data_IF_988612146276
#
_entry.id   IF_988612146276
#
_cell.length_a   1.000
_cell.length_b   1.000
_cell.length_c   1.000
_cell.angle_alpha   90.00
_cell.angle_beta   90.00
_cell.angle_gamma   90.00
#
_symmetry.space_group_name_H-M   'P 1'
#
loop_
_entity.id
_entity.type
_entity.pdbx_description
1 polymer ?
#
# COMPACT_ATOMS: atom_id res chain seq x y z
N UNK A 1 19.95 -2.33 -4.89
CA UNK A 1 18.81 -2.11 -3.95
C UNK A 1 18.53 -0.30 -4.76
N UNK A 2 17.33 -0.70 -5.24
CA UNK A 2 17.17 1.05 -6.36
C UNK A 2 16.51 1.91 -4.75
N UNK A 3 16.72 3.61 -5.26
CA UNK A 3 15.88 4.53 -4.08
C UNK A 3 14.32 4.67 -3.67
N UNK A 4 13.85 3.94 -4.38
CA UNK A 4 12.34 3.20 -4.59
C UNK A 4 11.91 2.42 -3.42
N UNK A 5 13.12 0.92 -3.42
CA UNK A 5 13.20 0.11 -2.47
C UNK A 5 13.88 0.78 -1.69
N UNK A 6 14.82 1.27 -0.99
CA UNK A 6 15.23 2.22 -0.01
C UNK A 6 13.96 2.62 0.70
N UNK A 7 12.95 3.29 0.20
CA UNK A 7 12.23 4.10 0.45
C UNK A 7 10.61 3.33 1.12
N UNK A 8 10.63 2.16 0.19
CA UNK A 8 9.78 1.30 0.92
C UNK A 8 10.10 0.75 2.43
N UNK A 9 11.05 0.24 2.38
CA UNK A 9 12.17 0.27 3.71
C UNK A 9 12.02 0.64 4.96
N UNK A 10 12.11 2.05 3.98
CA UNK A 10 12.04 3.52 5.30
C UNK A 10 10.29 3.56 6.13
N UNK A 11 9.54 3.17 5.04
CA UNK A 11 8.04 2.81 5.50
C UNK A 11 7.82 2.58 6.68
N UNK A 12 8.56 1.49 6.35
CA UNK A 12 8.34 0.07 7.51
C UNK A 12 6.74 -0.81 7.57
N UNK A 13 6.25 -0.70 5.65
CA UNK A 13 5.43 -1.30 5.73
C UNK A 13 4.11 -0.68 6.12
N UNK A 14 3.98 0.76 5.89
CA UNK A 14 3.11 1.48 6.49
C UNK A 14 2.45 2.60 5.59
N UNK A 15 1.58 2.41 5.07
CA UNK A 15 0.91 3.57 4.01
C UNK A 15 -0.52 4.00 4.71
N UNK A 16 -0.38 5.57 4.10
CA UNK A 16 -2.02 6.04 4.20
C UNK A 16 -2.39 5.82 2.87
N UNK A 17 -3.79 5.42 2.79
CA UNK A 17 -4.11 4.85 1.23
C UNK A 17 -5.94 5.62 1.54
N UNK A 18 -5.74 6.27 0.25
CA UNK A 18 -6.87 7.71 0.00
C UNK A 18 -7.50 6.81 -1.05
N UNK A 19 -8.94 7.03 -0.98
CA UNK A 19 -10.26 6.26 -1.49
C UNK A 19 -11.04 6.93 -2.12
N UNK A 20 -11.92 6.94 -3.35
CA UNK A 20 -13.25 7.81 -3.54
C UNK A 20 -14.37 7.26 -3.98
N UNK A 21 -15.53 8.26 -3.67
CA UNK A 21 -16.71 7.28 -4.23
C UNK A 21 -17.58 8.38 -4.37
N UNK A 22 -18.02 9.17 -5.35
CA UNK A 22 -19.29 9.82 -5.65
C UNK A 22 -18.53 11.70 -5.14
N UNK A 23 -17.00 11.48 -5.56
CA UNK A 23 -16.43 12.70 -5.22
C UNK A 23 -16.06 13.06 -3.64
N UNK A 24 -16.11 11.77 -2.73
CA UNK A 24 -16.35 12.02 -1.21
C UNK A 24 -14.86 11.26 -1.01
N UNK A 25 -13.95 11.30 -0.59
CA UNK A 25 -12.64 10.99 -0.29
C UNK A 25 -12.38 10.55 1.23
N UNK A 26 -11.70 9.24 1.03
CA UNK A 26 -11.64 8.57 2.44
C UNK A 26 -10.04 8.53 2.77
N UNK A 27 -9.54 8.75 3.86
CA UNK A 27 -8.58 7.80 4.19
C UNK A 27 -8.01 7.23 5.87
N UNK A 28 -7.29 6.27 5.14
CA UNK A 28 -6.85 5.17 6.42
C UNK A 28 -5.42 4.97 6.55
N UNK A 29 -4.61 4.69 7.54
CA UNK A 29 -3.80 3.98 7.86
C UNK A 29 -3.63 2.62 7.49
N UNK A 30 -2.68 1.55 6.51
CA UNK A 30 -2.84 0.52 6.60
C UNK A 30 -1.22 0.03 6.57
N UNK A 31 -1.08 -1.38 6.90
CA UNK A 31 0.27 -1.77 6.57
C UNK A 31 -0.12 -2.84 5.30
N UNK A 32 1.44 -2.98 4.84
CA UNK A 32 1.28 -3.72 3.65
C UNK A 32 3.01 -4.48 3.57
N UNK A 33 2.55 -4.90 2.54
CA UNK A 33 3.91 -5.98 2.06
C UNK A 33 4.42 -5.81 0.31
N UNK A 34 5.80 -5.38 0.19
CA UNK A 34 5.55 -5.16 -1.85
C UNK A 34 6.35 -6.50 -2.41
N UNK A 35 6.00 -6.89 -3.52
CA UNK A 35 5.83 -8.09 -4.41
C UNK A 35 7.61 -8.14 -4.20
N UNK A 36 7.89 -9.22 -4.18
CA UNK A 36 9.28 -9.01 -4.30
C UNK A 36 9.75 -9.35 -5.65
N UNK A 37 9.38 -9.49 -6.65
CA UNK A 37 9.77 -9.27 -8.07
C UNK A 37 9.51 -7.93 -8.84
N UNK A 38 8.09 -7.33 -8.08
CA UNK A 38 8.03 -5.87 -8.90
C UNK A 38 7.48 -5.08 -7.42
N UNK A 39 8.03 -4.08 -6.89
CA UNK A 39 8.21 -3.44 -6.24
C UNK A 39 6.84 -2.38 -6.10
N UNK A 40 7.03 -1.82 -7.07
CA UNK A 40 5.64 -1.60 -7.09
C UNK A 40 4.11 -1.95 -7.18
N UNK A 41 4.02 -3.27 -6.55
CA UNK A 41 2.93 -3.85 -6.34
C UNK A 41 2.56 -4.01 -4.89
N UNK A 42 2.04 -3.75 -4.04
CA UNK A 42 1.67 -3.97 -2.67
C UNK A 42 0.67 -4.93 -2.43
N UNK A 43 1.06 -5.55 -1.44
CA UNK A 43 -0.58 -6.11 -0.99
C UNK A 43 -0.77 -5.92 0.32
N UNK A 44 -2.01 -6.06 0.63
CA UNK A 44 -2.50 -5.41 1.81
C UNK A 44 -4.06 -6.66 2.44
N UNK A 45 -4.15 -6.85 3.38
CA UNK A 45 -5.13 -7.50 3.96
C UNK A 45 -6.56 -6.36 4.44
N UNK A 46 -7.72 -6.70 4.51
CA UNK A 46 -9.18 -6.10 4.80
C UNK A 46 -9.85 -6.91 5.10
N UNK A 47 -11.18 -6.37 5.58
CA UNK A 47 -12.04 -7.03 6.19
C UNK A 47 -13.38 -6.59 4.92
N UNK A 48 -13.83 -7.81 4.26
CA UNK A 48 -14.60 -7.57 3.17
C UNK A 48 -15.94 -6.23 3.15
N UNK A 49 -16.28 -5.77 4.18
CA UNK A 49 -17.36 -5.15 4.21
C UNK A 49 -16.81 -3.72 4.90
N UNK A 50 -15.99 -3.36 4.58
CA UNK A 50 -15.60 -1.54 5.32
C UNK A 50 -15.70 -0.85 4.30
N UNK A 51 -15.59 0.63 4.88
CA UNK A 51 -16.04 1.35 3.36
C UNK A 51 -15.19 1.61 2.35
N UNK A 52 -13.88 1.35 2.68
CA UNK A 52 -12.61 1.37 1.37
C UNK A 52 -13.46 -0.12 0.30
N UNK A 53 -13.72 -1.00 0.98
CA UNK A 53 -14.24 -1.83 -0.17
C UNK A 53 -15.47 -1.44 -1.23
N UNK A 54 -16.15 -0.77 -0.55
CA UNK A 54 -17.49 -0.36 -1.09
C UNK A 54 -17.04 0.88 -2.12
N UNK A 55 -15.74 1.52 -1.65
CA UNK A 55 -15.14 2.81 -2.48
C UNK A 55 -14.46 1.81 -3.76
N UNK A 56 -13.61 1.08 -3.12
CA UNK A 56 -12.71 0.30 -4.37
C UNK A 56 -13.71 -0.60 -5.56
N UNK A 57 -15.01 -0.56 -5.21
CA UNK A 57 -16.00 -1.49 -6.35
C UNK A 57 -16.29 -0.73 -7.01
N UNK A 58 -16.51 0.41 -6.60
CA UNK A 58 -16.73 1.61 -7.93
C UNK A 58 -15.59 2.73 -8.38
N UNK A 59 -14.31 2.43 -7.83
CA UNK A 59 -13.72 3.43 -7.84
C UNK A 59 -12.26 3.27 -7.65
N UNK A 60 -11.22 2.54 -8.42
CA UNK A 60 -9.95 1.76 -8.17
C UNK A 60 -8.87 2.94 -8.01
N UNK A 61 -9.20 3.88 -8.42
CA UNK A 61 -8.31 4.79 -8.58
C UNK A 61 -7.91 5.15 -6.81
N UNK A 62 -6.47 5.61 -6.60
CA UNK A 62 -6.07 5.67 -4.95
C UNK A 62 -5.18 6.89 -5.10
N UNK A 63 -4.66 7.36 -3.46
CA UNK A 63 -3.91 7.96 -3.73
C UNK A 63 -3.09 7.55 -2.28
N UNK A 64 -1.64 7.58 -2.26
CA UNK A 64 -0.99 7.02 -1.31
C UNK A 64 -0.03 8.02 -1.02
N UNK A 65 0.39 7.66 0.70
CA UNK A 65 1.85 8.41 1.19
C UNK A 65 1.91 7.93 2.37
N UNK A 66 3.20 7.53 2.04
CA UNK A 66 4.00 6.84 3.70
C UNK A 66 4.84 7.82 4.64
N UNK A 67 4.31 7.16 6.03
CA UNK A 67 4.79 7.84 6.97
C UNK A 67 6.24 8.48 6.44
N UNK A 68 6.61 9.39 7.54
CA UNK A 68 7.54 10.46 7.10
C UNK A 68 9.00 9.72 7.89
N UNK A 69 10.18 9.21 7.59
CA UNK A 69 11.17 8.74 8.38
C UNK A 69 11.81 9.82 8.94
N UNK A 70 12.80 9.69 9.56
CA UNK A 70 13.68 10.93 10.09
C UNK A 70 14.26 11.70 9.05
N UNK A 71 15.02 11.36 8.36
CA UNK A 71 15.04 12.05 7.16
C UNK A 71 14.04 12.62 5.66
N UNK A 72 12.67 12.80 6.30
CA UNK A 72 11.68 12.92 5.65
C UNK A 72 11.05 12.40 4.35
N UNK A 73 12.17 10.94 4.47
CA UNK A 73 11.64 10.06 3.36
C UNK A 73 10.51 9.67 3.04
N UNK A 74 9.73 9.96 1.96
CA UNK A 74 8.47 9.27 1.42
C UNK A 74 8.18 9.34 0.17
N UNK A 75 7.10 7.80 0.09
CA UNK A 75 6.53 8.10 -1.15
C UNK A 75 5.25 8.55 -1.33
N UNK A 76 4.89 9.35 -2.44
CA UNK A 76 3.78 9.52 -2.40
C UNK A 76 3.71 9.51 -4.16
N UNK A 77 2.40 8.52 -3.85
CA UNK A 77 1.36 8.87 -5.36
C UNK A 77 -0.40 9.14 -5.41
N UNK A 78 -0.44 10.22 -6.35
CA UNK A 78 -2.06 10.02 -6.70
C UNK A 78 -2.06 9.27 -7.93
N UNK A 79 -1.21 8.55 -8.65
CA UNK A 79 -1.26 7.75 -10.03
C UNK A 79 -1.14 6.22 -9.43
N UNK A 80 -1.81 5.47 -8.55
CA UNK A 80 -2.41 4.31 -8.58
C UNK A 80 -3.19 3.88 -8.33
N UNK A 81 -3.87 2.47 -8.56
CA UNK A 81 -4.91 1.61 -8.55
C UNK A 81 -5.32 0.80 -7.76
N UNK A 82 -5.90 -0.17 -7.17
CA UNK A 82 -6.32 -0.52 -5.95
C UNK A 82 -7.61 -1.48 -5.63
N UNK A 83 -7.08 -2.64 -5.75
CA UNK A 83 -8.59 -3.64 -6.43
C UNK A 83 -8.29 -4.97 -5.55
N UNK A 84 -9.31 -5.73 -5.48
CA UNK A 84 -9.40 -6.66 -4.71
C UNK A 84 -8.28 -8.06 -5.63
N UNK A 85 -7.65 -8.95 -4.89
CA UNK A 85 -6.73 -9.91 -5.59
C UNK A 85 -7.86 -10.95 -5.49
N UNK A 86 -7.53 -12.07 -6.65
CA UNK A 86 -7.55 -13.55 -6.14
C UNK A 86 -7.24 -14.37 -5.55
N UNK A 87 -5.60 -13.85 -4.75
CA UNK A 87 -4.43 -14.55 -3.87
C UNK A 87 -5.48 -14.70 -3.07
N UNK A 88 -4.85 -15.80 -1.82
CA UNK A 88 -5.05 -16.30 -0.47
C UNK A 88 -3.94 -15.70 0.25
N UNK A 89 -4.27 -15.50 1.38
CA UNK A 89 -3.56 -15.80 2.16
C UNK A 89 -2.47 -16.35 2.20
N UNK A 90 -2.49 -17.73 2.28
CA UNK A 90 -1.52 -18.65 1.97
C UNK A 90 -0.52 -18.26 0.89
N UNK A 91 -0.64 -17.67 -0.08
CA UNK A 91 -0.18 -17.34 -1.76
C UNK A 91 1.05 -16.19 -1.16
N UNK A 92 0.63 -14.80 0.10
CA UNK A 92 1.58 -14.04 0.45
C UNK A 92 2.06 -13.78 1.80
N UNK A 93 1.46 -14.99 2.53
CA UNK A 93 1.57 -15.10 4.13
C UNK A 93 3.24 -14.32 4.61
N UNK A 94 4.29 -15.34 3.61
CA UNK A 94 5.72 -15.22 3.61
C UNK A 94 6.10 -13.64 3.67
N UNK A 95 5.60 -13.04 2.88
CA UNK A 95 6.25 -11.47 2.85
C UNK A 95 5.36 -10.71 4.19
N UNK A 96 5.11 -11.29 5.35
CA UNK A 96 4.62 -10.58 6.45
C UNK A 96 4.98 -11.18 7.10
N UNK A 97 5.92 -12.27 7.38
CA UNK A 97 6.45 -13.47 8.29
C UNK A 97 6.62 -12.03 9.51
N UNK A 98 7.91 -11.52 8.93
CA UNK A 98 8.61 -10.58 10.42
C UNK A 98 8.16 -9.50 10.87
N UNK A 99 7.05 -9.35 10.22
CA UNK A 99 5.85 -8.04 10.95
C UNK A 99 5.11 -8.84 12.02
N UNK A 100 5.61 -8.59 13.24
CA UNK A 100 5.14 -9.17 14.30
C UNK A 100 3.23 -8.05 14.32
N UNK A 101 4.01 -6.86 14.23
CA UNK A 101 2.96 -5.89 14.78
C UNK A 101 1.77 -6.14 13.78
N UNK A 102 1.55 -6.41 12.53
CA UNK A 102 1.19 -6.35 11.40
C UNK A 102 0.08 -7.74 11.59
N UNK A 103 1.09 -9.07 12.27
CA UNK A 103 0.20 -10.26 12.20
C UNK A 103 -0.63 -10.10 13.41
N UNK A 104 -0.24 -9.22 14.50
CA UNK A 104 -1.39 -8.95 15.25
C UNK A 104 -2.35 -7.96 15.55
N UNK A 105 -2.18 -7.25 14.65
CA UNK A 105 -3.42 -6.27 13.87
C UNK A 105 -4.59 -7.00 13.41
N UNK A 106 -4.08 -7.93 12.32
CA UNK A 106 -4.94 -9.09 11.85
C UNK A 106 -5.20 -10.58 12.48
N UNK A 107 -5.88 -10.64 13.92
CA UNK A 107 -6.20 -12.05 14.42
C UNK A 107 -6.87 -12.65 13.47
N UNK A 108 -7.50 -12.83 12.28
CA UNK A 108 -8.74 -13.24 11.61
C UNK A 108 -7.95 -12.98 10.07
N UNK A 109 -6.86 -13.39 9.58
CA UNK A 109 -5.93 -12.99 8.44
C UNK A 109 -6.91 -13.90 7.39
N UNK A 110 -6.93 -15.08 7.69
CA UNK A 110 -7.90 -16.03 6.90
C UNK A 110 -8.86 -15.79 6.26
N UNK A 111 -9.45 -15.04 7.03
CA UNK A 111 -11.18 -14.66 6.31
C UNK A 111 -10.92 -13.04 6.07
N UNK A 112 -9.84 -12.37 5.73
CA UNK A 112 -9.57 -11.26 5.04
C UNK A 112 -9.73 -11.34 3.87
N UNK A 113 -10.31 -10.42 2.82
CA UNK A 113 -9.62 -10.43 1.69
C UNK A 113 -8.26 -9.77 1.28
N UNK A 114 -7.75 -10.02 0.58
CA UNK A 114 -5.92 -9.50 -0.55
C UNK A 114 -6.48 -8.06 -1.22
N UNK A 115 -6.10 -7.11 -1.02
CA UNK A 115 -5.97 -6.00 -1.98
C UNK A 115 -4.60 -6.32 -2.98
N UNK A 116 -4.80 -5.57 -3.59
CA UNK A 116 -3.65 -5.08 -4.65
C UNK A 116 -3.40 -4.23 -4.93
N UNK A 117 -2.13 -3.14 -4.76
CA UNK A 117 -2.05 -2.08 -5.33
C UNK A 117 -0.89 -2.08 -5.89
N UNK A 118 -1.55 -1.20 -7.30
CA UNK A 118 -0.18 -1.25 -8.36
C UNK A 118 0.31 0.70 -8.42
N UNK A 119 0.94 0.53 -8.44
CA UNK A 119 1.67 2.19 -8.18
C UNK A 119 2.28 2.33 -9.71
N UNK A 120 1.54 3.43 -10.57
CA UNK A 120 1.78 3.49 -11.85
C UNK A 120 3.12 4.33 -11.82
N UNK A 121 3.21 5.66 -11.13
CA UNK A 121 3.93 6.42 -11.02
C UNK A 121 4.23 6.69 -9.55
N UNK A 122 5.35 7.35 -9.14
CA UNK A 122 5.41 8.27 -7.85
C UNK A 122 6.57 9.02 -7.43
N UNK A 123 6.58 9.84 -6.35
CA UNK A 123 6.90 10.83 -6.04
C UNK A 123 8.02 10.42 -4.60
N UNK A 124 9.46 10.42 -5.20
CA UNK A 124 9.84 10.17 -3.80
C UNK A 124 10.95 11.23 -3.31
N UNK A 125 10.05 11.71 -2.29
CA UNK A 125 10.44 12.84 -1.84
C UNK A 125 11.73 12.60 0.05
N UNK A 126 12.00 14.18 -0.25
CA UNK A 126 13.18 13.68 1.14
C UNK A 126 13.53 15.32 1.22
N UNK A 127 14.00 15.43 2.93
CA UNK A 127 14.71 16.22 2.71
C UNK A 127 16.03 17.40 1.88
N UNK A 128 16.19 16.19 1.23
CA UNK A 128 17.77 16.00 0.24
C UNK A 128 17.10 16.61 -1.26
N UNK A 129 15.58 16.26 -1.68
CA UNK A 129 15.25 16.42 -2.65
C UNK A 129 14.09 15.70 -3.03
N UNK A 130 13.59 15.91 -4.28
CA UNK A 130 12.60 15.00 -5.19
C UNK A 130 12.94 14.57 -5.74
N UNK A 131 12.59 13.09 -6.71
CA UNK A 131 12.80 12.19 -7.51
C UNK A 131 11.77 11.47 -8.15
N UNK A 132 10.94 11.54 -9.72
CA UNK A 132 10.08 11.46 -9.92
C UNK A 132 10.01 9.58 -10.23
N UNK A 133 9.28 8.50 -10.52
CA UNK A 133 9.90 7.67 -10.91
C UNK A 133 8.54 6.79 -11.56
N UNK A 134 8.61 6.34 -12.59
CA UNK A 134 7.29 5.37 -13.84
C UNK A 134 7.94 4.43 -13.69
N UNK A 135 6.75 3.48 -13.83
CA UNK A 135 6.90 2.33 -13.61
C UNK A 135 5.70 1.08 -14.82
N UNK A 136 4.98 2.35 -15.47
CA UNK A 136 4.58 2.27 -16.80
C UNK A 136 5.05 2.21 -17.89
#
# INVERSE_FOLDING_TARGET
MTLFEEYIQASRGLAFVATSKQNQPSVRIMGFAPDPDQPNIWYFNSKPNTEKMIDLAVNENVSIITPLNQNGARIESNHATMRRSDKKWADIKDLFANNKPYLHAHPDVENEVILVLEIHSARLASYAGTEIVNFD
#
